data_IF_834091765113
#
_entry.id   IF_834091765113
#
_cell.length_a   1.000
_cell.length_b   1.000
_cell.length_c   1.000
_cell.angle_alpha   90.00
_cell.angle_beta   90.00
_cell.angle_gamma   90.00
#
_symmetry.space_group_name_H-M   'P 1'
#
loop_
_entity.id
_entity.type
_entity.pdbx_description
1 polymer ?
#
# COMPACT_ATOMS: atom_id res chain seq x y z
N UNK A 1 16.23 -13.52 5.10
CA UNK A 1 15.36 -12.55 4.52
C UNK A 1 16.07 -12.96 3.34
N UNK A 2 15.25 -13.35 1.94
CA UNK A 2 16.26 -13.57 0.88
C UNK A 2 15.77 -11.87 0.17
N UNK A 3 16.90 -11.98 -0.74
CA UNK A 3 17.45 -10.10 -1.24
C UNK A 3 15.76 -9.33 -1.85
N UNK A 4 15.70 -10.18 -2.69
CA UNK A 4 14.04 -9.73 -3.18
C UNK A 4 12.94 -9.54 -2.10
N UNK A 5 12.99 -10.13 -0.84
CA UNK A 5 12.05 -9.55 0.37
C UNK A 5 12.58 -8.27 0.73
N UNK A 6 13.70 -8.53 0.95
CA UNK A 6 14.44 -6.87 1.13
C UNK A 6 14.30 -5.69 0.60
N UNK A 7 13.74 -5.96 -0.87
CA UNK A 7 13.83 -4.92 -1.98
C UNK A 7 12.40 -5.32 -1.89
N UNK A 8 11.47 -5.66 -2.04
CA UNK A 8 10.11 -5.77 -1.56
C UNK A 8 9.73 -4.77 -0.56
N UNK A 9 10.29 -4.85 0.64
CA UNK A 9 9.98 -4.22 2.00
C UNK A 9 10.41 -2.75 1.68
N UNK A 10 11.39 -2.70 0.95
CA UNK A 10 12.16 -1.43 0.76
C UNK A 10 11.18 -0.53 0.11
N UNK A 11 10.51 -1.06 -1.12
CA UNK A 11 9.45 -0.23 -1.59
C UNK A 11 8.54 -0.19 -1.50
N UNK A 12 7.82 -0.92 -0.32
CA UNK A 12 6.19 -1.11 -0.24
C UNK A 12 6.48 0.46 1.12
N UNK A 13 7.65 0.61 1.13
CA UNK A 13 7.90 1.79 2.00
C UNK A 13 8.12 3.49 1.49
N UNK A 14 8.75 3.12 0.14
CA UNK A 14 9.67 4.13 -0.17
C UNK A 14 9.14 4.32 -1.87
N UNK A 15 8.61 3.45 -2.40
CA UNK A 15 7.76 3.30 -3.62
C UNK A 15 9.38 2.61 -4.70
N UNK A 16 9.16 2.49 -6.10
CA UNK A 16 10.35 2.05 -6.99
C UNK A 16 11.45 2.51 -6.20
N UNK A 17 12.23 1.65 -6.50
CA UNK A 17 13.67 1.94 -5.73
C UNK A 17 14.50 2.35 -7.29
N UNK A 18 14.35 2.06 -8.75
CA UNK A 18 14.74 2.43 -9.63
C UNK A 18 13.86 3.54 -10.57
N UNK A 19 14.36 4.34 -10.73
CA UNK A 19 13.49 5.35 -11.60
C UNK A 19 14.05 5.17 -13.35
N UNK A 20 13.87 3.76 -13.70
CA UNK A 20 14.46 3.38 -15.25
C UNK A 20 13.51 3.92 -16.04
N UNK A 21 13.80 4.51 -16.48
CA UNK A 21 13.46 5.58 -17.96
C UNK A 21 12.70 4.32 -18.65
N UNK A 22 10.97 3.84 -18.79
CA UNK A 22 10.23 2.85 -19.95
C UNK A 22 10.58 1.42 -19.25
N UNK A 23 10.31 1.46 -18.39
CA UNK A 23 9.38 0.01 -17.80
C UNK A 23 8.29 0.04 -17.34
N UNK A 24 7.51 -0.55 -18.19
CA UNK A 24 5.92 -0.47 -17.51
C UNK A 24 5.77 -0.71 -16.51
N UNK A 25 6.30 -2.26 -15.71
CA UNK A 25 6.20 -2.32 -14.59
C UNK A 25 7.69 -1.72 -13.98
N UNK A 26 7.60 -0.45 -12.33
CA UNK A 26 8.78 -0.05 -11.95
C UNK A 26 9.55 -1.02 -10.87
N UNK A 27 8.52 -1.70 -10.34
CA UNK A 27 9.05 -2.26 -9.42
C UNK A 27 10.01 -3.73 -9.55
N UNK A 28 10.69 -4.37 -8.73
CA UNK A 28 11.78 -5.30 -8.41
C UNK A 28 11.66 -6.29 -7.45
N UNK A 29 11.24 -6.11 -6.31
CA UNK A 29 10.72 -7.03 -5.75
C UNK A 29 9.73 -7.89 -5.58
N UNK A 30 8.73 -7.47 -6.42
CA UNK A 30 7.98 -8.36 -7.07
C UNK A 30 7.32 -8.13 -8.23
N UNK A 31 6.96 -9.31 -9.12
CA UNK A 31 6.06 -8.88 -10.48
C UNK A 31 5.00 -8.31 -10.65
N UNK A 32 4.27 -7.53 -11.66
CA UNK A 32 3.26 -7.28 -11.95
C UNK A 32 2.02 -8.27 -11.58
N UNK A 33 1.77 -9.38 -11.28
CA UNK A 33 0.87 -10.48 -11.08
C UNK A 33 0.81 -10.04 -9.30
N UNK A 34 1.63 -9.58 -8.38
CA UNK A 34 1.54 -9.50 -7.41
C UNK A 34 1.15 -8.15 -7.13
N UNK A 35 1.14 -6.78 -8.09
CA UNK A 35 1.14 -5.18 -7.37
C UNK A 35 0.48 -4.77 -6.73
N UNK A 36 -0.96 -5.55 -6.35
CA UNK A 36 -1.62 -5.21 -5.22
C UNK A 36 -1.09 -5.30 -3.83
N UNK A 37 -0.37 -5.77 -3.59
CA UNK A 37 0.98 -5.65 -2.30
C UNK A 37 1.44 -4.11 -2.11
N UNK A 38 1.67 -3.88 -3.43
CA UNK A 38 2.29 -2.42 -3.24
C UNK A 38 1.28 -1.22 -2.63
N UNK A 39 0.06 -1.90 -2.47
CA UNK A 39 -1.40 -0.78 -2.30
C UNK A 39 -1.56 -1.00 -0.78
N UNK A 40 -1.23 -1.60 -0.18
CA UNK A 40 -1.86 -2.26 1.31
C UNK A 40 -0.32 -1.02 2.28
N UNK A 41 0.44 -1.02 2.19
CA UNK A 41 1.45 -0.14 3.37
C UNK A 41 1.89 1.26 2.90
N UNK A 42 1.54 1.29 1.84
CA UNK A 42 2.26 3.25 1.49
C UNK A 42 1.53 3.26 -0.14
N UNK A 43 0.17 3.57 -0.12
CA UNK A 43 -0.49 3.54 -1.45
C UNK A 43 -0.19 4.71 -1.97
N UNK A 44 0.48 4.48 -2.55
CA UNK A 44 1.17 6.10 -3.53
C UNK A 44 0.23 6.42 -5.21
N UNK A 45 -0.53 5.24 -5.27
CA UNK A 45 -1.57 5.29 -6.15
C UNK A 45 -2.89 6.46 -5.97
N UNK A 46 -3.28 6.24 -4.64
CA UNK A 46 -4.15 7.44 -4.00
C UNK A 46 -4.46 7.54 -2.97
N UNK A 47 -3.80 6.65 -1.71
CA UNK A 47 -3.39 7.04 -0.43
C UNK A 47 -3.89 6.36 0.35
N UNK A 48 -5.09 5.63 -0.16
CA UNK A 48 -5.32 4.34 0.69
C UNK A 48 -5.22 2.93 0.96
N UNK A 49 -4.22 3.31 2.59
CA UNK A 49 -3.42 2.12 3.54
C UNK A 49 -3.45 2.43 4.52
N UNK A 50 -3.36 0.98 5.29
CA UNK A 50 -2.98 0.84 6.68
C UNK A 50 -3.08 1.36 7.06
N UNK A 51 -1.04 2.46 6.88
CA UNK A 51 -0.78 3.25 7.10
C UNK A 51 -1.62 4.47 7.69
N UNK A 52 -2.55 4.75 6.84
CA UNK A 52 -3.42 6.25 7.30
C UNK A 52 -4.65 5.61 7.93
N UNK A 53 -4.92 4.17 7.69
CA UNK A 53 -5.80 3.71 9.01
C UNK A 53 -5.46 3.94 10.65
N UNK A 54 -4.43 3.34 10.85
CA UNK A 54 -3.83 3.41 12.15
C UNK A 54 -4.01 4.97 12.50
N UNK A 55 -3.20 5.79 11.68
CA UNK A 55 -2.92 6.85 12.78
C UNK A 55 -4.13 7.87 12.74
N UNK A 56 -5.19 7.31 12.02
CA UNK A 56 -6.34 8.27 12.01
C UNK A 56 -7.24 7.84 12.78
N UNK A 57 -7.61 6.43 13.33
CA UNK A 57 -8.16 5.61 14.63
C UNK A 57 -7.53 6.20 15.87
N UNK A 58 -6.28 6.14 16.00
CA UNK A 58 -4.98 6.49 17.32
C UNK A 58 -5.11 7.66 17.05
N UNK A 59 -4.85 8.62 16.50
CA UNK A 59 -4.90 10.21 16.34
C UNK A 59 -6.26 10.45 17.04
N UNK A 60 -7.71 10.45 16.53
CA UNK A 60 -8.92 10.61 17.02
C UNK A 60 -8.79 10.00 18.34
N UNK A 61 -8.48 8.87 18.55
CA UNK A 61 -8.86 8.37 20.12
C UNK A 61 -7.90 9.08 20.80
N UNK A 62 -6.76 9.72 20.70
CA UNK A 62 -6.08 10.60 21.60
C UNK A 62 -6.14 12.11 21.41
N UNK A 63 -6.72 12.26 20.63
CA UNK A 63 -7.55 13.78 20.63
C UNK A 63 -9.25 13.99 20.97
N UNK A 64 -9.35 12.85 21.35
CA UNK A 64 -11.15 13.26 21.35
C UNK A 64 -11.84 13.16 20.95
N UNK A 65 -11.27 12.97 19.37
CA UNK A 65 -12.39 12.95 18.09
C UNK A 65 -13.08 11.74 17.81
N UNK A 66 -14.04 11.37 17.01
CA UNK A 66 -14.90 10.57 16.47
C UNK A 66 -14.05 10.44 15.18
N UNK A 67 -13.41 9.05 14.95
CA UNK A 67 -13.41 7.97 13.65
C UNK A 67 -14.58 7.71 13.19
N UNK A 68 -15.05 8.12 11.72
CA UNK A 68 -16.07 7.89 10.91
C UNK A 68 -15.73 6.65 9.76
N UNK A 69 -14.06 6.47 9.43
CA UNK A 69 -14.08 5.47 8.66
C UNK A 69 -14.01 4.32 9.33
N UNK A 70 -14.59 3.30 9.14
CA UNK A 70 -14.56 2.29 9.25
C UNK A 70 -13.45 0.58 8.69
N UNK A 71 -11.94 0.72 8.91
CA UNK A 71 -11.56 -0.32 8.24
C UNK A 71 -11.78 -1.65 8.08
N UNK A 72 -12.19 -2.10 9.22
CA UNK A 72 -12.67 -3.46 9.28
C UNK A 72 -14.17 -3.90 8.39
N UNK A 73 -14.40 -3.01 7.92
CA UNK A 73 -15.82 -2.98 6.56
C UNK A 73 -15.31 -2.90 5.61
N UNK A 74 -13.76 -1.97 5.29
CA UNK A 74 -13.04 -1.73 3.86
C UNK A 74 -12.79 -3.21 3.76
N UNK A 75 -12.21 -3.90 5.18
CA UNK A 75 -11.01 -5.21 4.50
C UNK A 75 -12.71 -6.04 3.93
N UNK A 76 -13.58 -6.19 4.45
CA UNK A 76 -14.57 -7.27 4.44
C UNK A 76 -14.94 -7.23 2.93
N UNK A 77 -14.74 -6.17 2.28
CA UNK A 77 -15.50 -5.81 0.85
C UNK A 77 -14.10 -5.59 -0.04
N UNK A 78 -12.78 -5.51 0.39
CA UNK A 78 -11.92 -5.89 -0.59
C UNK A 78 -11.59 -6.82 -1.40
N UNK A 79 -11.71 -6.64 -2.44
CA UNK A 79 -11.10 -7.45 -3.95
C UNK A 79 -10.48 -7.28 -4.64
N UNK A 80 -8.95 -7.99 -5.02
CA UNK A 80 -7.99 -7.71 -6.16
C UNK A 80 -8.89 -7.90 -7.43
N UNK A 81 -8.40 -7.21 -8.30
CA UNK A 81 -9.54 -7.20 -9.82
C UNK A 81 -8.74 -6.90 -10.67
N UNK A 82 -8.64 -7.31 -11.72
CA UNK A 82 -7.67 -6.84 -13.04
C UNK A 82 -8.40 -5.35 -13.48
N UNK A 83 -7.72 -4.51 -13.59
CA UNK A 83 -7.80 -2.83 -14.11
C UNK A 83 -7.12 -2.74 -15.45
N UNK A 84 -7.76 -2.74 -16.87
CA UNK A 84 -7.14 -2.10 -17.44
C UNK A 84 -6.41 -0.50 -17.15
N UNK A 85 -5.27 -0.11 -17.10
CA UNK A 85 -5.24 1.41 -16.92
C UNK A 85 -5.36 2.13 -18.02
#
# INVERSE_FOLDING_TARGET
LKDDDIIFIKEQIGGPLKTTGKADWPYIGRNEDKAFLYEIVCNQRNGIDVNKWDSLARDCHHLGFHNNFDYARYMMFARVIEEDG
#
